data_IF_364353229531
#
_entry.id   IF_364353229531
#
_cell.length_a   1.000
_cell.length_b   1.000
_cell.length_c   1.000
_cell.angle_alpha   90.00
_cell.angle_beta   90.00
_cell.angle_gamma   90.00
#
_symmetry.space_group_name_H-M   'P 1'
#
loop_
_entity.id
_entity.type
_entity.pdbx_description
1 polymer ?
#
# COMPACT_ATOMS: atom_id res chain seq x y z
N UNK A 1 26.05 2.64 31.19
CA UNK A 1 25.28 2.47 31.78
C UNK A 1 23.98 3.11 32.13
N UNK A 2 23.40 3.03 31.41
CA UNK A 2 21.95 4.40 31.17
C UNK A 2 20.29 3.14 32.12
N UNK A 3 20.69 2.13 32.18
CA UNK A 3 19.77 1.07 32.70
C UNK A 3 19.43 1.41 34.01
N UNK A 4 19.88 1.90 35.12
CA UNK A 4 19.63 1.76 35.97
C UNK A 4 19.00 2.97 36.64
N UNK A 5 18.98 4.31 36.10
CA UNK A 5 18.25 5.45 36.24
C UNK A 5 17.42 5.18 36.09
N UNK A 6 16.38 4.29 35.47
CA UNK A 6 15.07 4.38 34.67
C UNK A 6 14.55 3.22 34.86
N UNK A 7 13.91 3.53 35.99
CA UNK A 7 12.76 2.01 36.78
C UNK A 7 11.76 1.47 36.05
N UNK A 8 11.00 1.88 35.26
CA UNK A 8 10.25 1.63 34.22
C UNK A 8 10.21 1.73 32.54
N UNK A 9 9.93 0.59 32.29
CA UNK A 9 10.22 0.40 30.73
C UNK A 9 9.24 1.49 29.96
N UNK A 10 8.81 1.06 28.83
CA UNK A 10 8.09 1.73 27.78
C UNK A 10 6.72 0.89 28.07
N UNK A 11 5.55 1.58 28.03
CA UNK A 11 4.29 0.59 28.19
C UNK A 11 4.29 0.66 26.21
N UNK A 12 4.23 -0.74 25.92
CA UNK A 12 3.74 -0.81 24.60
C UNK A 12 2.11 -1.29 25.03
N UNK A 13 0.77 -0.47 23.88
CA UNK A 13 -0.18 -1.09 24.06
C UNK A 13 -0.25 -1.33 22.07
N UNK A 14 -0.92 -2.37 22.39
CA UNK A 14 -1.42 -2.85 20.80
C UNK A 14 -2.89 -3.42 20.83
N UNK A 15 -3.44 -2.86 19.74
CA UNK A 15 -4.79 -3.13 19.41
C UNK A 15 -5.11 -4.13 17.97
N UNK A 16 -5.51 -5.29 17.63
CA UNK A 16 -5.36 -5.97 16.57
C UNK A 16 -6.82 -6.06 16.52
N UNK A 17 -7.78 -5.97 15.78
CA UNK A 17 -9.00 -6.38 14.90
C UNK A 17 -9.43 -6.27 13.61
N UNK A 18 -10.58 -7.48 13.34
CA UNK A 18 -11.35 -7.34 12.34
C UNK A 18 -12.67 -6.85 12.24
N UNK A 19 -12.80 -5.82 11.57
CA UNK A 19 -14.35 -5.39 11.60
C UNK A 19 -14.82 -5.84 10.04
N UNK A 20 -15.59 -6.67 9.86
CA UNK A 20 -16.12 -7.03 8.40
C UNK A 20 -14.88 -7.84 7.82
N UNK A 21 -14.77 -7.27 6.32
CA UNK A 21 -13.78 -7.65 5.70
C UNK A 21 -12.16 -7.51 5.81
N UNK A 22 -12.09 -6.04 6.77
CA UNK A 22 -10.86 -5.05 7.40
C UNK A 22 -10.26 -5.37 8.04
N UNK A 23 -8.77 -5.31 8.59
CA UNK A 23 -7.85 -5.62 9.42
C UNK A 23 -7.52 -4.17 9.74
N UNK A 24 -7.56 -4.37 11.25
CA UNK A 24 -7.08 -2.87 11.83
C UNK A 24 -5.85 -3.29 12.45
N UNK A 25 -4.59 -2.61 12.68
CA UNK A 25 -3.74 -2.80 13.23
C UNK A 25 -3.53 -1.61 14.01
N UNK A 26 -3.56 -1.36 14.72
CA UNK A 26 -3.12 -0.18 15.93
C UNK A 26 -1.66 -0.65 16.76
N UNK A 27 -0.27 -0.20 17.23
CA UNK A 27 0.11 -0.06 17.89
C UNK A 27 0.84 1.58 18.67
N UNK A 28 0.81 1.53 19.92
CA UNK A 28 1.32 2.20 20.68
C UNK A 28 2.43 2.29 21.50
N UNK A 29 3.23 3.61 21.47
CA UNK A 29 4.26 3.18 22.51
C UNK A 29 4.72 4.31 23.12
N UNK A 30 4.24 4.12 24.57
CA UNK A 30 4.32 5.32 25.60
C UNK A 30 5.61 5.40 26.60
N UNK A 31 6.18 6.36 26.74
CA UNK A 31 7.31 6.70 27.98
C UNK A 31 6.75 7.61 29.52
N UNK A 32 7.14 6.61 30.39
CA UNK A 32 6.44 7.14 31.57
C UNK A 32 7.26 8.69 32.45
N UNK A 33 8.30 8.78 31.37
CA UNK A 33 9.16 9.87 32.18
C UNK A 33 9.11 11.19 31.21
N UNK A 34 8.84 12.30 31.88
CA UNK A 34 9.13 13.34 31.44
C UNK A 34 10.47 13.45 30.08
N UNK A 35 10.57 14.89 29.51
CA UNK A 35 11.10 14.94 28.54
C UNK A 35 11.54 16.23 28.59
N UNK A 36 13.09 16.79 29.06
CA UNK A 36 14.01 17.98 28.75
C UNK A 36 13.91 18.52 27.64
N UNK A 37 13.17 19.13 27.04
CA UNK A 37 13.50 19.59 25.60
C UNK A 37 15.05 20.61 25.52
N UNK A 38 15.38 21.62 26.13
CA UNK A 38 16.46 22.19 26.73
C UNK A 38 17.90 21.16 26.79
N UNK A 39 17.68 19.78 27.15
CA UNK A 39 18.89 19.02 26.91
C UNK A 39 18.42 18.01 26.24
N UNK A 40 17.45 17.95 25.38
CA UNK A 40 17.04 16.58 24.36
C UNK A 40 17.29 15.37 24.87
N UNK A 41 16.65 15.15 26.17
CA UNK A 41 17.22 13.57 26.99
C UNK A 41 15.20 13.88 27.77
N UNK A 42 15.57 12.31 28.24
CA UNK A 42 14.44 12.21 28.98
C UNK A 42 15.26 12.32 30.70
N UNK A 43 14.36 12.85 31.19
CA UNK A 43 14.41 13.24 32.80
C UNK A 43 13.84 11.96 33.92
N UNK A 44 14.27 11.25 34.94
CA UNK A 44 14.30 10.32 35.53
C UNK A 44 13.01 10.85 36.73
N UNK A 45 12.08 11.58 35.83
CA UNK A 45 11.05 12.23 37.04
C UNK A 45 9.83 11.33 36.23
N UNK A 46 8.94 11.13 37.09
CA UNK A 46 7.62 10.33 36.12
C UNK A 46 6.91 11.36 35.76
N UNK A 47 5.97 11.16 34.72
CA UNK A 47 5.19 12.52 34.52
C UNK A 47 3.44 12.18 34.93
N UNK A 48 3.05 13.10 36.35
CA UNK A 48 2.08 12.90 36.65
C UNK A 48 0.98 14.31 36.19
N UNK A 49 -0.33 13.81 36.68
CA UNK A 49 -1.38 14.39 36.62
C UNK A 49 -1.07 15.53 37.61
N UNK A 50 -1.99 16.57 37.83
CA UNK A 50 -1.84 17.83 38.82
C UNK A 50 -2.74 16.56 40.48
N UNK A 51 -3.57 15.28 40.01
CA UNK A 51 -4.05 14.45 40.83
C UNK A 51 -3.32 13.33 41.12
N UNK A 52 -1.85 13.41 40.60
CA UNK A 52 -0.85 12.29 41.07
C UNK A 52 -0.89 11.32 39.89
N UNK A 53 -1.98 10.95 39.10
CA UNK A 53 -1.95 9.89 38.28
C UNK A 53 -0.96 9.70 37.43
N UNK A 54 0.20 8.90 37.10
CA UNK A 54 0.57 9.09 35.87
C UNK A 54 0.33 8.84 34.71
N UNK A 55 0.63 10.33 33.43
CA UNK A 55 0.13 9.62 32.40
C UNK A 55 1.60 9.94 31.19
N UNK A 56 1.47 9.05 30.65
CA UNK A 56 2.65 8.35 29.65
C UNK A 56 2.55 9.25 28.74
N UNK A 57 3.87 9.50 27.98
CA UNK A 57 3.74 10.41 26.92
C UNK A 57 3.87 9.46 25.65
N UNK A 58 2.80 9.48 24.93
CA UNK A 58 2.97 8.80 23.32
C UNK A 58 4.00 8.91 22.51
N UNK A 59 4.90 8.06 22.83
CA UNK A 59 6.23 8.63 21.77
C UNK A 59 6.21 7.76 20.35
N UNK A 60 5.40 6.79 20.28
CA UNK A 60 5.34 5.95 19.25
C UNK A 60 3.95 5.87 18.48
N UNK A 61 3.17 5.60 17.33
CA UNK A 61 2.13 5.28 17.16
C UNK A 61 1.86 4.33 15.83
N UNK A 62 1.56 3.61 15.28
CA UNK A 62 0.87 3.06 13.93
C UNK A 62 0.00 2.35 13.87
N UNK A 63 -0.53 2.71 12.65
CA UNK A 63 -2.12 2.66 12.69
C UNK A 63 -2.20 1.92 10.99
N UNK A 64 -2.55 0.77 10.86
CA UNK A 64 -2.30 0.09 9.23
C UNK A 64 -3.98 -0.05 9.58
N UNK A 65 -4.89 -0.08 8.12
CA UNK A 65 -6.17 -0.64 7.89
C UNK A 65 -5.85 -0.85 6.55
N UNK A 66 -6.76 -2.15 5.93
CA UNK A 66 -7.05 -2.39 4.74
C UNK A 66 -8.09 -3.05 4.46
N UNK A 67 -8.69 -2.76 2.82
CA UNK A 67 -10.39 -3.25 2.88
C UNK A 67 -10.27 -3.59 1.11
N UNK A 68 -10.61 -4.42 0.71
CA UNK A 68 -11.47 -4.87 -0.49
C UNK A 68 -12.63 -4.85 -0.94
N UNK A 69 -12.69 -4.22 -1.57
CA UNK A 69 -14.10 -4.32 -2.49
C UNK A 69 -14.01 -4.89 -3.77
N UNK A 70 -15.13 -5.94 -3.96
CA UNK A 70 -15.19 -6.36 -5.41
C UNK A 70 -16.69 -6.28 -5.46
N UNK A 71 -17.12 -6.42 -7.23
CA UNK A 71 -18.32 -6.81 -7.49
C UNK A 71 -18.23 -7.70 -8.80
N UNK A 72 -19.15 -8.51 -8.78
CA UNK A 72 -19.45 -10.11 -9.38
C UNK A 72 -20.63 -9.28 -10.72
N UNK A 73 -20.07 -9.85 -12.14
CA UNK A 73 -20.70 -9.59 -13.33
C UNK A 73 -22.35 -10.37 -12.86
N UNK A 74 -23.48 -9.31 -13.18
CA UNK A 74 -24.22 -9.48 -12.97
C UNK A 74 -24.93 -10.74 -13.94
N UNK A 75 -25.88 -12.01 -13.35
CA UNK A 75 -25.67 -13.35 -14.80
C UNK A 75 -24.70 -14.48 -14.54
N UNK A 76 -23.40 -14.35 -14.12
CA UNK A 76 -22.95 -15.05 -13.38
C UNK A 76 -23.16 -16.22 -12.24
N UNK A 77 -23.99 -16.50 -12.12
CA UNK A 77 -24.68 -17.72 -11.32
C UNK A 77 -23.14 -18.61 -11.15
N UNK A 78 -22.34 -18.79 -9.94
CA UNK A 78 -21.71 -19.70 -9.69
C UNK A 78 -20.79 -19.50 -7.98
N UNK A 79 -21.16 -20.76 -7.41
CA UNK A 79 -20.75 -20.63 -6.01
C UNK A 79 -20.06 -19.63 -5.05
N UNK A 80 -20.42 -19.70 -3.97
CA UNK A 80 -19.70 -18.72 -2.86
C UNK A 80 -18.20 -18.88 -2.75
N UNK A 81 -17.57 -17.77 -3.79
CA UNK A 81 -16.08 -17.70 -2.87
C UNK A 81 -15.90 -16.59 -1.96
N UNK A 82 -15.84 -17.92 -0.74
CA UNK A 82 -15.79 -17.61 0.25
C UNK A 82 -14.12 -17.93 0.33
N UNK A 83 -13.21 -16.66 -0.27
CA UNK A 83 -11.99 -16.55 -0.09
C UNK A 83 -11.21 -15.51 0.72
N UNK A 84 -11.55 -15.40 1.79
CA UNK A 84 -10.95 -14.69 3.07
C UNK A 84 -9.53 -14.97 3.29
N UNK A 85 -8.86 -14.46 1.55
CA UNK A 85 -7.28 -14.48 1.47
C UNK A 85 -6.69 -13.62 2.53
N UNK A 86 -6.15 -14.32 3.45
CA UNK A 86 -5.74 -13.61 4.50
C UNK A 86 -3.60 -13.25 4.54
N UNK A 87 -3.77 -13.63 3.01
CA UNK A 87 -2.52 -13.74 2.91
C UNK A 87 -1.64 -12.27 1.85
N UNK A 88 -2.73 -11.70 1.73
CA UNK A 88 -1.93 -10.15 0.95
C UNK A 88 -1.63 -8.86 1.16
N UNK A 89 -0.86 -9.39 2.46
CA UNK A 89 -0.04 -8.28 2.79
C UNK A 89 1.95 -8.59 3.09
N UNK A 90 1.92 -9.44 1.52
CA UNK A 90 3.42 -9.50 1.68
C UNK A 90 3.78 -9.98 0.38
N UNK A 91 3.16 -8.73 -0.75
CA UNK A 91 3.77 -8.45 -2.17
C UNK A 91 4.14 -6.84 -1.89
N UNK A 92 4.18 -5.90 -1.05
CA UNK A 92 4.22 -4.33 -0.84
C UNK A 92 5.68 -3.70 -1.67
N UNK A 93 6.48 -4.54 -2.56
CA UNK A 93 7.92 -4.37 -3.15
C UNK A 93 8.15 -5.04 -4.40
N UNK A 94 7.17 -5.87 -5.11
CA UNK A 94 7.55 -6.53 -6.50
C UNK A 94 7.29 -5.62 -7.37
N UNK A 95 8.14 -5.27 -8.13
CA UNK A 95 8.18 -4.69 -9.65
C UNK A 95 6.99 -5.68 -10.12
N UNK A 96 6.01 -4.60 -10.82
CA UNK A 96 5.02 -5.14 -11.33
C UNK A 96 5.33 -6.27 -12.72
N UNK A 97 5.83 -6.99 -12.34
CA UNK A 97 6.06 -8.09 -13.77
C UNK A 97 4.53 -7.90 -14.59
N UNK A 98 4.62 -7.35 -16.12
CA UNK A 98 3.43 -7.68 -16.44
C UNK A 98 2.91 -9.03 -17.00
N UNK A 99 3.47 -10.39 -16.23
CA UNK A 99 3.85 -11.37 -17.04
C UNK A 99 3.65 -12.32 -15.74
N UNK A 100 2.45 -12.58 -15.03
CA UNK A 100 1.29 -13.35 -13.91
C UNK A 100 0.51 -13.37 -15.05
N UNK A 101 1.03 -14.36 -16.05
CA UNK A 101 -0.11 -15.68 -16.06
C UNK A 101 -1.34 -16.18 -15.49
N UNK A 102 -2.31 -15.14 -15.12
CA UNK A 102 -3.54 -15.83 -14.39
C UNK A 102 -4.67 -16.11 -15.76
N UNK A 103 -4.16 -16.68 -16.53
CA UNK A 103 -5.10 -17.90 -17.34
C UNK A 103 -6.05 -18.44 -16.58
N UNK A 104 -6.01 -18.36 -15.44
CA UNK A 104 -7.63 -19.09 -14.68
C UNK A 104 -8.44 -17.78 -14.70
N UNK A 105 -9.57 -17.61 -16.23
CA UNK A 105 -10.26 -16.11 -16.13
C UNK A 105 -11.33 -16.47 -14.62
N UNK A 106 -11.54 -15.56 -13.78
CA UNK A 106 -12.49 -15.57 -12.79
C UNK A 106 -13.53 -15.04 -13.55
N UNK A 107 -14.36 -16.02 -13.56
CA UNK A 107 -15.47 -16.04 -14.36
C UNK A 107 -16.68 -15.55 -13.39
N UNK A 108 -16.53 -14.16 -13.13
CA UNK A 108 -17.62 -13.47 -12.17
C UNK A 108 -16.70 -12.50 -11.85
N UNK A 109 -15.61 -12.00 -10.93
CA UNK A 109 -15.39 -10.65 -10.53
C UNK A 109 -15.49 -9.98 -12.30
N UNK A 110 -16.25 -8.72 -11.95
CA UNK A 110 -16.43 -7.56 -12.58
C UNK A 110 -15.43 -6.36 -12.32
N UNK A 111 -15.15 -6.05 -11.21
CA UNK A 111 -14.38 -5.30 -10.19
C UNK A 111 -13.93 -5.92 -8.83
N UNK A 112 -12.41 -4.95 -8.60
CA UNK A 112 -11.68 -5.18 -7.36
C UNK A 112 -11.64 -3.41 -6.84
N UNK A 113 -11.31 -2.78 -6.06
CA UNK A 113 -10.80 -2.52 -5.54
C UNK A 113 -10.28 -2.43 -3.75
N UNK A 114 -8.75 -2.07 -4.18
CA UNK A 114 -7.97 -2.56 -2.54
C UNK A 114 -7.79 -1.22 -1.85
N UNK A 115 -7.78 -0.24 -0.67
CA UNK A 115 -7.45 0.41 -0.06
C UNK A 115 -6.81 -0.04 0.91
N UNK A 116 -6.02 0.77 0.99
CA UNK A 116 -4.82 0.61 2.33
C UNK A 116 -4.55 1.98 2.85
N UNK A 117 -4.30 2.31 4.46
CA UNK A 117 -4.37 3.24 5.15
C UNK A 117 -2.94 3.10 5.98
N UNK A 118 -2.22 4.49 5.83
CA UNK A 118 -1.62 3.85 6.78
C UNK A 118 -1.17 4.81 7.53
N UNK A 119 -1.19 5.05 9.21
CA UNK A 119 -0.19 6.31 9.73
C UNK A 119 0.50 6.00 10.64
N UNK A 120 1.56 6.69 10.65
CA UNK A 120 3.08 6.79 11.74
C UNK A 120 3.31 8.06 11.68
N UNK A 121 3.21 7.70 13.53
CA UNK A 121 3.66 9.05 14.54
C UNK A 121 4.60 8.39 14.99
N UNK A 122 5.86 8.96 15.06
CA UNK A 122 7.21 8.70 15.72
C UNK A 122 7.90 10.59 16.15
N UNK A 123 7.64 10.48 17.86
CA UNK A 123 8.15 11.44 18.79
C UNK A 123 8.74 11.32 19.68
N UNK A 124 9.68 10.48 19.75
CA UNK A 124 10.68 10.33 20.72
C UNK A 124 11.37 11.44 21.37
N UNK A 125 11.57 11.91 20.46
CA UNK A 125 12.16 13.33 20.92
C UNK A 125 10.79 14.33 20.63
N UNK A 126 10.54 14.70 21.46
CA UNK A 126 9.68 16.19 20.80
C UNK A 126 9.80 17.03 19.85
N UNK A 127 10.72 17.73 20.14
CA UNK A 127 11.34 18.76 19.07
C UNK A 127 11.38 17.81 17.26
N UNK A 128 11.58 16.22 17.30
CA UNK A 128 11.75 15.76 16.10
C UNK A 128 10.78 14.88 15.89
N UNK A 129 9.76 15.52 15.78
CA UNK A 129 8.16 14.98 15.30
C UNK A 129 8.41 14.35 13.66
N UNK A 130 7.92 13.26 13.80
CA UNK A 130 7.78 12.83 12.54
C UNK A 130 6.47 12.02 12.06
N UNK A 131 5.84 12.63 11.57
CA UNK A 131 4.26 12.21 11.12
C UNK A 131 4.14 11.64 9.67
N UNK A 132 3.30 10.75 9.30
CA UNK A 132 3.05 10.14 8.21
C UNK A 132 1.80 9.68 8.15
N UNK A 133 0.99 10.30 6.89
CA UNK A 133 -0.38 9.44 6.93
C UNK A 133 -0.81 9.40 5.38
N UNK A 134 -1.55 8.10 4.81
CA UNK A 134 -1.41 8.18 3.45
C UNK A 134 -2.18 7.14 3.17
N UNK A 135 -2.72 6.97 1.80
CA UNK A 135 -3.95 6.19 1.08
C UNK A 135 -3.22 5.36 -0.24
N UNK A 136 -3.08 4.19 -0.11
CA UNK A 136 -3.01 3.63 -1.13
C UNK A 136 -4.59 2.89 -1.96
N UNK A 137 -4.45 3.32 -3.29
CA UNK A 137 -5.62 2.86 -3.63
C UNK A 137 -5.32 2.11 -5.07
N UNK A 138 -5.79 0.56 -4.79
CA UNK A 138 -5.80 -0.19 -6.12
C UNK A 138 -6.81 -0.54 -7.06
N UNK A 139 -7.44 -0.20 -7.90
CA UNK A 139 -8.48 -0.94 -8.93
C UNK A 139 -7.98 -1.50 -9.92
N UNK A 140 -8.79 -2.86 -9.91
CA UNK A 140 -8.85 -3.67 -11.38
C UNK A 140 -10.21 -3.77 -11.66
N UNK A 141 -10.44 -3.62 -13.10
CA UNK A 141 -12.08 -3.71 -14.04
C UNK A 141 -11.51 -4.61 -14.78
N UNK A 142 -12.43 -5.84 -15.03
CA UNK A 142 -12.65 -6.43 -16.50
C UNK A 142 -13.24 -6.20 -16.90
N UNK A 143 -13.47 -5.47 -17.94
CA UNK A 143 -14.46 -4.72 -19.04
C UNK A 143 -14.86 -5.62 -20.00
N UNK A 144 -14.37 -6.60 -20.47
CA UNK A 144 -14.81 -8.29 -21.05
C UNK A 144 -14.28 -9.23 -20.76
N UNK A 145 -14.00 -10.18 -21.08
CA UNK A 145 -12.99 -11.61 -20.78
C UNK A 145 -11.71 -11.28 -21.42
N UNK A 146 -11.51 -10.18 -22.31
CA UNK A 146 -10.37 -9.94 -22.48
C UNK A 146 -9.44 -8.87 -22.48
N UNK A 147 -10.56 -7.76 -21.99
CA UNK A 147 -10.11 -6.46 -21.32
C UNK A 147 -9.98 -6.48 -19.77
N UNK A 148 -8.81 -5.91 -19.45
CA UNK A 148 -8.77 -5.38 -18.03
C UNK A 148 -7.99 -4.14 -18.00
N UNK A 149 -8.42 -3.36 -17.21
CA UNK A 149 -7.88 -2.17 -16.83
C UNK A 149 -7.77 -1.66 -15.37
N UNK A 150 -6.55 -1.54 -14.71
CA UNK A 150 -5.39 -1.71 -13.38
C UNK A 150 -5.61 0.21 -13.42
N UNK A 151 -5.89 0.37 -12.18
CA UNK A 151 -5.71 2.17 -11.41
C UNK A 151 -4.98 1.68 -10.14
N UNK A 152 -3.45 2.23 -9.94
CA UNK A 152 -3.00 2.41 -9.10
C UNK A 152 -2.82 3.93 -8.21
N UNK A 153 -2.93 4.51 -7.24
CA UNK A 153 -2.68 5.72 -6.42
C UNK A 153 -2.45 5.31 -5.39
N UNK A 154 -1.13 6.30 -4.71
CA UNK A 154 -0.55 7.14 -3.44
C UNK A 154 -0.86 8.29 -3.41
N UNK A 155 -1.83 8.45 -2.25
CA UNK A 155 -2.00 9.59 -1.37
C UNK A 155 -0.75 9.72 -0.37
N UNK A 156 -0.53 11.20 -0.25
CA UNK A 156 -0.06 11.59 1.27
C UNK A 156 -1.22 12.31 1.75
N UNK A 157 -1.98 12.29 2.53
CA UNK A 157 -3.15 12.50 3.55
C UNK A 157 -2.98 13.38 4.15
N UNK A 158 -1.82 13.94 4.80
CA UNK A 158 -1.01 15.11 5.49
C UNK A 158 -1.16 16.19 4.61
N UNK A 159 -0.20 15.94 3.13
CA UNK A 159 -0.46 17.15 2.49
C UNK A 159 -0.98 17.10 0.87
N UNK A 160 -2.25 16.31 1.33
CA UNK A 160 -3.43 16.12 0.51
C UNK A 160 -3.09 16.42 -1.27
N UNK A 161 -1.64 15.25 -0.85
CA UNK A 161 -1.12 15.67 -2.38
C UNK A 161 -1.24 13.93 -3.01
N UNK A 162 -1.50 13.84 -4.52
CA UNK A 162 -1.01 12.51 -5.01
C UNK A 162 0.18 12.14 -5.45
N UNK A 163 0.66 11.31 -4.60
CA UNK A 163 2.01 11.37 -4.68
C UNK A 163 2.71 10.78 -6.09
N UNK A 164 1.85 9.31 -6.64
CA UNK A 164 1.81 8.65 -7.73
C UNK A 164 0.68 8.33 -8.48
N UNK A 165 0.16 7.97 -9.65
CA UNK A 165 -0.82 7.35 -10.13
C UNK A 165 -0.12 6.62 -11.62
N UNK A 166 -0.96 5.45 -11.68
CA UNK A 166 -0.54 4.31 -12.66
C UNK A 166 -1.75 3.85 -13.34
N UNK A 167 -1.85 4.00 -15.13
CA UNK A 167 -3.20 2.93 -15.55
C UNK A 167 -2.07 1.96 -16.38
N UNK A 168 -2.89 0.81 -16.15
CA UNK A 168 -2.44 -0.75 -16.80
C UNK A 168 -3.72 -1.12 -17.31
N UNK A 169 -3.54 -1.09 -18.70
CA UNK A 169 -4.08 -1.62 -19.82
C UNK A 169 -3.86 -3.13 -20.29
N UNK A 170 -4.91 -3.92 -20.22
CA UNK A 170 -4.10 -5.38 -20.93
C UNK A 170 -5.57 -6.02 -22.00
N UNK A 171 -4.92 -5.86 -23.14
CA UNK A 171 -6.12 -6.82 -23.94
C UNK A 171 -5.51 -7.89 -24.37
N UNK A 172 -6.03 -9.26 -23.90
CA UNK A 172 -6.04 -10.42 -24.84
C UNK A 172 -6.88 -10.64 -26.08
N UNK A 173 -6.27 -10.94 -27.56
CA UNK A 173 -6.28 -11.70 -28.49
C UNK A 173 -6.22 -13.01 -28.87
N UNK A 174 -6.96 -13.45 -29.51
CA UNK A 174 -6.48 -15.01 -30.01
C UNK A 174 -5.06 -15.26 -30.19
N UNK A 175 -4.34 -14.35 -30.90
CA UNK A 175 -3.24 -14.28 -31.68
C UNK A 175 -1.86 -13.43 -30.99
N UNK A 176 -2.18 -12.39 -30.71
CA UNK A 176 -1.58 -10.78 -30.25
C UNK A 176 -2.22 -11.02 -28.63
N UNK A 177 -1.25 -10.42 -27.56
CA UNK A 177 -1.61 -9.71 -26.53
C UNK A 177 -1.34 -8.25 -26.49
N UNK A 178 -1.70 -6.88 -26.10
CA UNK A 178 -1.54 -5.70 -25.79
C UNK A 178 -1.68 -5.65 -24.42
N UNK A 179 0.08 -4.75 -24.04
CA UNK A 179 -0.24 -4.41 -22.51
C UNK A 179 0.48 -2.84 -22.69
N UNK A 180 -0.44 -2.31 -21.83
CA UNK A 180 0.02 -0.06 -21.66
C UNK A 180 -0.07 -0.35 -20.63
N UNK A 181 1.04 -0.01 -19.40
CA UNK A 181 1.28 1.13 -18.78
C UNK A 181 2.18 2.30 -18.28
N UNK A 182 1.09 3.22 -17.99
CA UNK A 182 1.16 4.10 -18.25
C UNK A 182 1.22 5.09 -16.68
N UNK A 183 2.41 6.35 -16.10
CA UNK A 183 2.27 6.55 -15.31
C UNK A 183 2.62 8.37 -15.99
N UNK A 184 1.33 9.43 -15.84
CA UNK A 184 0.95 10.28 -16.09
C UNK A 184 1.97 11.40 -15.52
N UNK A 185 2.62 11.46 -14.11
CA UNK A 185 3.06 12.40 -13.73
C UNK A 185 4.09 11.64 -12.83
N UNK A 186 5.04 12.60 -12.03
CA UNK A 186 6.23 12.11 -11.21
C UNK A 186 7.61 11.85 -11.75
N UNK A 187 8.37 11.55 -11.04
CA UNK A 187 9.82 11.44 -11.47
C UNK A 187 9.76 9.92 -12.47
N UNK A 188 8.53 9.09 -12.16
CA UNK A 188 8.82 7.38 -12.71
C UNK A 188 7.94 8.15 -13.87
N UNK A 189 7.51 9.27 -14.77
CA UNK A 189 6.66 9.59 -15.30
C UNK A 189 6.88 9.19 -16.73
N UNK A 190 5.57 8.05 -17.55
CA UNK A 190 5.99 7.61 -19.25
C UNK A 190 4.87 6.57 -19.22
N UNK A 191 5.51 6.40 -20.69
CA UNK A 191 4.43 5.11 -20.87
C UNK A 191 5.37 3.84 -21.06
N UNK A 192 4.56 2.56 -21.02
CA UNK A 192 5.07 1.53 -21.94
C UNK A 192 4.26 0.58 -22.78
N UNK A 193 4.31 0.68 -23.94
CA UNK A 193 3.64 -0.76 -24.76
C UNK A 193 4.00 -1.47 -25.50
N UNK A 194 3.49 -2.50 -24.93
CA UNK A 194 4.01 -3.67 -25.35
C UNK A 194 2.89 -4.67 -26.56
N UNK A 195 3.20 -5.26 -27.52
CA UNK A 195 2.80 -6.05 -28.61
C UNK A 195 3.22 -7.13 -28.74
N UNK A 196 2.60 -8.67 -28.29
CA UNK A 196 3.50 -9.34 -28.33
C UNK A 196 2.20 -10.29 -29.26
N UNK A 197 2.76 -11.62 -29.92
CA UNK A 197 2.65 -12.53 -31.23
C UNK A 197 2.67 -13.87 -29.37
N UNK A 198 1.15 -14.98 -29.97
CA UNK A 198 1.35 -15.69 -28.75
C UNK A 198 1.70 -16.97 -29.34
N UNK A 199 1.61 -16.94 -30.46
CA UNK A 199 2.07 -18.42 -30.97
C UNK A 199 3.54 -18.60 -30.87
N UNK A 200 4.67 -19.90 -30.32
CA UNK A 200 5.59 -19.98 -30.28
C UNK A 200 6.54 -20.51 -31.28
N UNK A 201 5.67 -20.81 -32.75
CA UNK A 201 6.48 -20.18 -34.11
C UNK A 201 7.07 -18.38 -34.56
N UNK A 202 5.90 -17.60 -33.94
CA UNK A 202 5.85 -16.24 -34.52
C UNK A 202 7.00 -15.36 -33.49
N UNK A 203 7.45 -15.75 -32.17
CA UNK A 203 7.94 -15.12 -31.34
C UNK A 203 8.61 -13.83 -31.50
N UNK A 204 9.37 -13.41 -32.94
CA UNK A 204 9.76 -12.24 -33.54
C UNK A 204 9.46 -11.42 -33.44
N UNK A 205 7.84 -11.00 -33.80
CA UNK A 205 7.10 -10.21 -33.78
C UNK A 205 6.96 -9.86 -32.44
N UNK A 206 7.98 -9.02 -31.85
CA UNK A 206 7.72 -8.07 -30.33
C UNK A 206 8.01 -6.74 -30.98
N UNK A 207 6.79 -5.74 -30.63
CA UNK A 207 6.58 -4.53 -30.59
C UNK A 207 6.92 -3.66 -28.86
N UNK A 208 8.56 -3.44 -28.78
CA UNK A 208 8.10 -2.45 -27.84
C UNK A 208 8.22 -0.81 -27.62
N UNK A 209 7.59 -0.42 -27.13
CA UNK A 209 7.35 1.42 -27.07
C UNK A 209 7.70 1.94 -26.06
N UNK A 210 8.43 2.48 -25.15
CA UNK A 210 8.95 3.04 -24.20
C UNK A 210 9.04 4.72 -24.60
N UNK A 211 7.89 5.78 -23.67
CA UNK A 211 8.03 7.19 -23.24
C UNK A 211 8.24 8.15 -22.13
N UNK A 212 9.11 9.22 -22.04
CA UNK A 212 8.84 9.16 -20.60
C UNK A 212 10.07 9.95 -19.85
N UNK A 213 10.24 10.44 -19.18
CA UNK A 213 11.12 11.58 -18.85
C UNK A 213 12.85 10.88 -18.17
N UNK A 214 12.90 9.93 -18.46
CA UNK A 214 14.20 9.30 -18.19
C UNK A 214 14.70 8.04 -20.06
N UNK A 215 14.67 8.81 -20.70
CA UNK A 215 14.79 8.27 -22.12
C UNK A 215 16.45 7.99 -22.43
N UNK A 216 16.63 6.47 -22.09
CA UNK A 216 17.97 6.08 -22.40
C UNK A 216 17.55 4.59 -22.78
N UNK A 217 17.47 4.43 -24.04
CA UNK A 217 17.68 3.16 -24.74
C UNK A 217 18.63 3.39 -26.02
N UNK A 218 19.89 2.45 -25.76
CA UNK A 218 20.28 1.46 -26.86
C UNK A 218 19.51 0.46 -27.14
N UNK A 219 19.32 0.05 -28.23
CA UNK A 219 18.88 -1.22 -29.14
C UNK A 219 19.41 -2.23 -28.25
#
# INVERSE_FOLDING_TARGET
MVAEQFKLSNLSSSLRSKIGPSNVDLRMTHDFYEYDEGLNQRVNKIRQSEKGIPLPRLTRMSLSTGFQLSGQRMGTKNAAADTSNTTALQDSVAVVSPLSKNSGGSKGKLWSTRFSVGYSLQQSNPALKKETFWLNTNSSLHITKNWRVSYSARFDLMQNELISHRFSIYRDLHCWELAIDWTPSGYASGFYLRINVKSPTLRDLKIEQRGGYNRIVPF
#
